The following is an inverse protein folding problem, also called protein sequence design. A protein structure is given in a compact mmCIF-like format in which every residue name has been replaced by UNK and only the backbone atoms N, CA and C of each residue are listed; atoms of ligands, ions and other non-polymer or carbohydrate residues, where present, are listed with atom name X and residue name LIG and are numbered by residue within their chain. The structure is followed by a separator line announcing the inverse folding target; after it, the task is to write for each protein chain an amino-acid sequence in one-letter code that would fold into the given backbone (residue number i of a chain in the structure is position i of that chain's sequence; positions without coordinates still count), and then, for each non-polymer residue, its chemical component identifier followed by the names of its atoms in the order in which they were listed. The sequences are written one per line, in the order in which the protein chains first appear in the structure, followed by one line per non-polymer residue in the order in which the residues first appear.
data_IF_290178692738
#
_entry.id   IF_290178692738
#
_cell.length_a   1.000
_cell.length_b   1.000
_cell.length_c   1.000
_cell.angle_alpha   90.00
_cell.angle_beta   90.00
_cell.angle_gamma   90.00
#
_symmetry.space_group_name_H-M   'P 1'
#
loop_
_entity.id
_entity.type
_entity.pdbx_description
1 polymer ?
#
# COMPACT_ATOMS: atom_id res chain seq x y z
N UNK A 1 9.78 52.30 45.71
CA UNK A 1 10.42 52.39 44.97
C UNK A 1 9.84 51.62 43.82
N UNK A 2 10.04 52.55 42.36
CA UNK A 2 10.30 51.84 41.14
C UNK A 2 8.16 52.04 40.81
N UNK A 3 7.64 52.75 40.08
CA UNK A 3 7.83 53.28 38.58
C UNK A 3 7.02 52.36 37.40
N UNK A 4 5.90 52.46 36.77
CA UNK A 4 5.87 53.46 35.56
C UNK A 4 4.64 53.75 34.93
N UNK A 5 4.44 54.56 34.44
CA UNK A 5 3.62 55.16 33.16
C UNK A 5 1.94 54.89 32.66
N UNK A 6 1.38 55.74 32.14
CA UNK A 6 0.41 55.38 31.31
C UNK A 6 0.81 55.05 30.05
N UNK A 7 0.13 54.34 28.96
CA UNK A 7 -0.52 55.42 27.70
C UNK A 7 -1.70 54.74 27.35
N UNK A 8 -2.85 55.30 26.91
CA UNK A 8 -3.51 55.63 25.77
C UNK A 8 -2.94 55.48 24.50
N UNK A 9 -3.64 54.41 23.69
CA UNK A 9 -3.34 54.82 22.07
C UNK A 9 -4.69 54.32 21.47
N UNK A 10 -4.84 54.74 20.60
CA UNK A 10 -5.19 55.71 19.68
C UNK A 10 -5.39 55.16 18.33
N UNK A 11 -6.37 55.47 18.31
CA UNK A 11 -7.13 54.88 16.90
C UNK A 11 -6.90 55.33 15.52
N UNK A 12 -5.98 54.95 14.37
CA UNK A 12 -6.12 54.99 13.44
C UNK A 12 -6.65 54.33 12.27
N UNK A 13 -7.61 54.01 11.63
CA UNK A 13 -7.49 53.01 10.26
C UNK A 13 -7.00 53.80 9.61
N UNK A 14 -6.26 52.93 8.59
CA UNK A 14 -5.29 53.33 7.27
C UNK A 14 -5.43 52.14 6.57
N UNK A 15 -6.91 51.80 6.00
CA UNK A 15 -6.88 50.79 5.04
C UNK A 15 -6.14 51.08 3.27
N UNK A 16 -4.71 50.85 2.67
CA UNK A 16 -4.69 51.22 1.44
C UNK A 16 -5.60 50.71 0.64
N UNK A 17 -6.32 51.28 -0.05
CA UNK A 17 -7.53 51.15 -1.34
C UNK A 17 -6.41 50.64 -2.07
N UNK A 18 -6.45 48.95 -2.55
CA UNK A 18 -5.61 48.57 -3.24
C UNK A 18 -6.50 48.81 -4.88
N UNK A 19 -6.50 49.91 -6.09
CA UNK A 19 -7.00 49.66 -7.05
C UNK A 19 -6.71 47.76 -7.79
N UNK A 20 -7.75 47.59 -7.99
CA UNK A 20 -7.60 45.92 -8.25
C UNK A 20 -7.54 46.33 -9.38
N UNK A 21 -6.65 46.22 -10.21
CA UNK A 21 -6.19 45.85 -11.67
C UNK A 21 -7.09 44.79 -12.26
N UNK A 22 -8.45 44.51 -13.30
CA UNK A 22 -8.99 43.18 -13.56
C UNK A 22 -8.11 42.68 -14.34
N UNK A 23 -7.16 41.63 -14.01
CA UNK A 23 -6.93 40.29 -15.40
C UNK A 23 -7.69 39.43 -16.03
N UNK A 24 -8.52 40.04 -16.66
CA UNK A 24 -9.23 39.24 -17.01
C UNK A 24 -8.05 38.55 -17.87
N UNK A 25 -8.40 37.27 -17.24
CA UNK A 25 -7.54 35.81 -18.19
C UNK A 25 -8.61 35.40 -18.32
N UNK A 26 -8.21 35.20 -20.28
CA UNK A 26 -9.03 34.41 -21.05
C UNK A 26 -8.96 32.81 -20.20
N UNK A 27 -10.37 32.26 -19.94
CA UNK A 27 -10.59 30.79 -19.51
C UNK A 27 -10.36 29.71 -20.87
N UNK A 28 -9.11 29.67 -21.17
CA UNK A 28 -8.61 28.19 -21.47
C UNK A 28 -9.12 27.49 -21.48
N UNK A 29 -10.43 27.06 -21.77
CA UNK A 29 -10.66 25.78 -21.19
C UNK A 29 -9.86 24.58 -22.50
N UNK A 30 -9.00 24.06 -21.35
CA UNK A 30 -8.40 22.90 -21.92
C UNK A 30 -9.02 21.40 -21.43
N UNK A 31 -9.23 21.22 -22.53
CA UNK A 31 -10.27 19.26 -21.98
C UNK A 31 -9.53 19.21 -21.35
N UNK A 32 -9.71 18.61 -20.38
CA UNK A 32 -9.38 17.50 -19.09
C UNK A 32 -9.21 16.21 -20.05
N UNK A 33 -8.04 15.82 -20.63
CA UNK A 33 -7.99 14.31 -21.50
C UNK A 33 -7.78 13.82 -20.81
N UNK A 34 -8.73 12.80 -20.08
CA UNK A 34 -8.99 12.14 -19.07
C UNK A 34 -8.59 10.32 -19.57
N UNK A 35 -6.80 10.39 -19.80
CA UNK A 35 -6.69 9.19 -20.02
C UNK A 35 -7.54 7.81 -19.14
N UNK A 36 -8.61 7.08 -19.67
CA UNK A 36 -8.87 6.38 -18.88
C UNK A 36 -8.06 5.20 -19.53
N UNK A 37 -7.17 4.66 -18.59
CA UNK A 37 -6.46 3.47 -18.99
C UNK A 37 -7.21 2.23 -18.69
N UNK A 38 -7.65 1.95 -20.48
CA UNK A 38 -7.96 0.67 -20.53
C UNK A 38 -7.65 -0.59 -20.08
N UNK A 39 -7.34 -0.97 -19.52
CA UNK A 39 -7.05 -2.57 -18.76
C UNK A 39 -7.49 -3.52 -19.90
N UNK A 40 -6.29 -3.78 -20.64
CA UNK A 40 -6.84 -4.97 -22.02
C UNK A 40 -6.81 -6.28 -20.92
N UNK A 41 -8.22 -6.57 -20.68
CA UNK A 41 -8.63 -7.66 -20.04
C UNK A 41 -8.60 -8.92 -21.21
N UNK A 42 -7.15 -9.58 -21.71
CA UNK A 42 -7.35 -10.65 -22.33
C UNK A 42 -7.50 -11.61 -21.68
N UNK A 43 -8.37 -12.43 -21.63
CA UNK A 43 -9.21 -13.50 -21.64
C UNK A 43 -8.40 -14.47 -22.19
N UNK A 44 -7.49 -14.53 -21.27
CA UNK A 44 -6.88 -16.25 -21.42
C UNK A 44 -7.92 -16.71 -19.47
N UNK A 45 -8.09 -17.48 -20.60
CA UNK A 45 -9.13 -18.16 -19.88
C UNK A 45 -8.07 -19.65 -18.88
N UNK A 46 -7.61 -19.17 -18.18
CA UNK A 46 -6.96 -20.13 -16.85
C UNK A 46 -8.03 -20.76 -16.05
N UNK A 47 -8.36 -21.89 -16.17
CA UNK A 47 -9.10 -22.24 -14.94
C UNK A 47 -8.78 -21.62 -13.76
N UNK A 48 -9.41 -21.16 -12.70
CA UNK A 48 -9.35 -21.04 -11.47
C UNK A 48 -8.42 -21.75 -11.21
N UNK A 49 -7.30 -22.05 -10.23
CA UNK A 49 -6.95 -23.10 -9.99
C UNK A 49 -7.61 -23.13 -8.52
N UNK A 50 -7.96 -24.77 -8.34
CA UNK A 50 -8.64 -24.64 -7.33
C UNK A 50 -7.99 -24.47 -6.19
N UNK A 51 -9.13 -23.97 -5.02
CA UNK A 51 -8.21 -23.77 -3.58
C UNK A 51 -8.05 -24.88 -3.12
N UNK A 52 -6.07 -25.04 -3.09
CA UNK A 52 -5.69 -26.18 -2.56
C UNK A 52 -5.98 -26.29 -0.74
N UNK A 53 -7.07 -26.23 -0.30
CA UNK A 53 -7.86 -26.55 0.66
C UNK A 53 -7.22 -27.21 1.59
N UNK A 54 -6.76 -26.60 2.96
CA UNK A 54 -6.25 -27.06 4.46
C UNK A 54 -6.31 -28.50 4.20
N UNK A 55 -6.76 -29.32 3.98
CA UNK A 55 -7.22 -30.94 3.58
C UNK A 55 -5.87 -31.23 2.75
N UNK A 56 -5.58 -30.69 1.47
CA UNK A 56 -4.48 -31.39 0.57
C UNK A 56 -3.49 -30.83 1.01
N UNK A 57 -3.06 -30.33 1.80
CA UNK A 57 -1.66 -29.04 2.21
C UNK A 57 -1.34 -29.41 3.36
N UNK A 58 -0.84 -30.40 3.88
CA UNK A 58 0.36 -30.25 5.19
C UNK A 58 1.60 -30.12 4.74
N UNK A 59 2.41 -30.32 4.35
CA UNK A 59 3.63 -29.74 3.87
C UNK A 59 3.74 -28.16 3.33
N UNK A 60 4.42 -27.94 3.67
CA UNK A 60 5.43 -26.38 3.32
C UNK A 60 5.88 -26.75 2.12
N UNK A 61 6.23 -27.72 1.27
CA UNK A 61 6.41 -26.99 -0.33
C UNK A 61 6.19 -27.54 -0.72
N UNK A 62 5.00 -28.43 -0.58
CA UNK A 62 3.99 -28.80 -1.45
C UNK A 62 3.11 -27.45 -1.67
N UNK A 63 2.70 -26.88 -0.51
CA UNK A 63 2.21 -25.18 -0.31
C UNK A 63 3.27 -24.45 -1.14
N UNK A 64 4.42 -24.34 -0.82
CA UNK A 64 5.50 -23.02 -1.90
C UNK A 64 5.58 -23.61 -3.40
N UNK A 65 5.84 -24.60 -3.48
CA UNK A 65 5.30 -25.20 -4.60
C UNK A 65 4.01 -24.50 -5.72
N UNK A 66 3.08 -25.06 -5.01
CA UNK A 66 1.19 -24.36 -5.27
C UNK A 66 1.29 -23.89 -5.95
N UNK A 67 1.80 -22.28 -4.69
CA UNK A 67 1.97 -20.95 -5.09
C UNK A 67 2.81 -20.09 -6.11
N UNK A 68 3.89 -21.01 -5.99
CA UNK A 68 4.92 -20.79 -6.84
C UNK A 68 6.07 -19.29 -6.88
N UNK A 69 6.06 -18.57 -7.73
CA UNK A 69 7.72 -17.52 -7.95
C UNK A 69 8.72 -17.98 -7.17
N UNK A 70 9.20 -18.87 -7.28
CA UNK A 70 10.31 -19.58 -6.84
C UNK A 70 10.48 -19.70 -5.36
N UNK A 71 8.91 -19.49 -4.45
CA UNK A 71 9.29 -19.39 -2.90
C UNK A 71 9.44 -20.54 -2.20
N UNK A 72 9.87 -21.58 -2.80
CA UNK A 72 10.79 -22.75 -2.74
C UNK A 72 12.02 -22.96 -1.98
N UNK A 73 12.77 -22.15 -2.09
CA UNK A 73 14.20 -21.38 -1.79
C UNK A 73 13.91 -21.29 -0.42
N UNK A 74 12.71 -20.67 -0.07
CA UNK A 74 13.11 -20.13 1.57
C UNK A 74 12.23 -20.99 2.13
N UNK A 75 12.42 -22.11 1.92
CA UNK A 75 11.69 -23.27 2.75
C UNK A 75 13.04 -23.59 3.92
N UNK A 76 14.22 -23.59 3.84
CA UNK A 76 15.42 -23.93 4.67
C UNK A 76 15.27 -22.91 5.92
N UNK A 77 14.46 -21.80 5.37
CA UNK A 77 14.43 -20.37 6.63
C UNK A 77 13.16 -20.90 7.82
N UNK A 78 12.59 -21.81 6.86
CA UNK A 78 11.30 -22.02 7.87
C UNK A 78 11.30 -23.35 8.54
N UNK A 79 12.58 -24.09 8.35
CA UNK A 79 13.08 -25.34 8.72
C UNK A 79 11.56 -26.46 8.16
N UNK A 80 11.32 -25.98 6.84
CA UNK A 80 10.43 -27.02 5.78
C UNK A 80 8.86 -26.88 7.06
N UNK A 81 8.77 -26.22 8.28
CA UNK A 81 7.44 -26.66 8.93
C UNK A 81 6.50 -25.67 8.52
N UNK A 82 4.96 -26.13 7.89
CA UNK A 82 4.25 -25.20 7.55
C UNK A 82 3.59 -24.06 8.40
N UNK A 83 3.36 -24.76 10.18
CA UNK A 83 2.72 -24.02 10.87
C UNK A 83 3.93 -23.11 11.33
N UNK A 84 4.71 -23.36 11.33
CA UNK A 84 5.72 -21.72 11.54
C UNK A 84 5.49 -21.00 10.93
N UNK A 85 5.57 -21.19 9.02
CA UNK A 85 5.11 -20.19 8.18
C UNK A 85 4.02 -19.55 8.76
N UNK A 86 3.02 -20.24 8.69
CA UNK A 86 1.76 -19.48 9.27
C UNK A 86 1.23 -18.72 10.31
N UNK A 87 2.63 -18.75 11.31
CA UNK A 87 2.76 -18.12 12.61
C UNK A 87 3.77 -16.81 12.03
N UNK A 88 4.26 -16.94 11.22
CA UNK A 88 5.30 -16.03 11.06
C UNK A 88 4.50 -14.35 10.54
N UNK A 89 5.33 -13.50 11.74
CA UNK A 89 5.46 -11.90 11.31
C UNK A 89 5.81 -11.41 9.96
N UNK A 90 5.35 -10.38 9.58
CA UNK A 90 6.26 -9.76 8.30
C UNK A 90 7.70 -9.42 8.76
N UNK A 91 7.08 -8.89 10.26
CA UNK A 91 9.13 -8.60 10.63
C UNK A 91 9.93 -9.78 10.75
N UNK A 92 9.37 -10.77 11.23
CA UNK A 92 10.21 -11.69 11.66
C UNK A 92 10.50 -12.62 10.34
N UNK A 93 9.86 -12.48 9.03
CA UNK A 93 10.35 -12.82 7.86
C UNK A 93 11.53 -11.83 7.04
N UNK A 94 11.30 -10.28 7.40
CA UNK A 94 12.30 -9.57 7.15
C UNK A 94 13.73 -10.08 7.74
N UNK A 95 13.65 -10.30 8.77
CA UNK A 95 15.15 -10.40 9.75
C UNK A 95 15.05 -11.70 9.24
N UNK A 96 14.59 -12.69 8.47
CA UNK A 96 15.72 -13.77 7.75
C UNK A 96 15.84 -13.72 6.75
N UNK A 97 15.86 -12.55 6.15
CA UNK A 97 16.05 -11.83 4.81
C UNK A 97 15.11 -12.18 3.73
N UNK A 98 14.20 -12.07 3.68
CA UNK A 98 13.27 -12.49 2.55
C UNK A 98 12.98 -10.87 2.06
N UNK A 99 13.33 -11.10 0.92
CA UNK A 99 13.08 -9.77 0.09
C UNK A 99 11.38 -9.09 0.17
N UNK A 100 10.98 -7.78 0.34
CA UNK A 100 9.75 -7.11 0.43
C UNK A 100 8.58 -7.47 -0.80
N UNK A 101 8.94 -8.02 -1.69
CA UNK A 101 8.04 -8.54 -2.87
C UNK A 101 7.51 -9.61 -2.54
N UNK A 102 8.76 -10.56 -2.09
CA UNK A 102 8.17 -12.07 -1.87
C UNK A 102 7.52 -12.09 -0.57
N UNK A 103 8.05 -11.48 0.21
CA UNK A 103 6.94 -11.51 1.49
C UNK A 103 5.60 -10.97 1.49
N UNK A 104 5.78 -9.98 0.95
CA UNK A 104 3.68 -9.99 0.86
C UNK A 104 2.93 -10.92 -0.15
N UNK A 105 3.86 -11.42 -1.12
CA UNK A 105 3.17 -12.56 -1.83
C UNK A 105 2.61 -13.27 -1.16
N UNK A 106 4.05 -14.17 -0.13
CA UNK A 106 3.85 -14.79 0.30
C UNK A 106 2.42 -14.97 1.66
N UNK A 107 2.45 -13.58 2.62
CA UNK A 107 1.63 -13.15 3.07
C UNK A 107 0.29 -13.12 2.84
N UNK A 108 -0.15 -12.63 1.89
CA UNK A 108 -1.25 -13.06 0.56
C UNK A 108 -1.99 -14.60 0.55
N UNK A 109 -1.00 -15.16 -0.42
CA UNK A 109 -1.00 -16.46 0.07
C UNK A 109 -1.87 -17.05 0.99
N UNK A 110 -1.11 -17.21 2.29
CA UNK A 110 -1.37 -17.57 3.73
C UNK A 110 -2.95 -17.30 3.87
N UNK A 111 -3.09 -15.42 3.75
CA UNK A 111 -4.43 -15.68 3.85
C UNK A 111 -5.49 -15.85 3.42
N UNK A 112 -4.92 -16.06 2.03
CA UNK A 112 -6.10 -17.16 0.59
C UNK A 112 -6.04 -18.32 1.37
N UNK A 113 -5.04 -18.92 2.15
CA UNK A 113 -5.17 -20.51 2.68
C UNK A 113 -5.80 -20.73 3.98
N UNK A 114 -5.43 -19.62 4.84
CA UNK A 114 -6.56 -19.74 6.34
C UNK A 114 -7.55 -19.47 6.24
N UNK A 115 -8.67 -18.64 4.83
CA UNK A 115 -9.58 -18.37 5.08
C UNK A 115 -10.35 -18.89 3.57
N UNK A 116 -9.75 -20.12 3.39
CA UNK A 116 -10.20 -20.80 2.14
C UNK A 116 -10.86 -20.20 1.07
N UNK A 117 -9.96 -19.44 0.19
CA UNK A 117 -10.46 -18.11 -1.00
C UNK A 117 -10.02 -18.75 -2.14
#
# INVERSE_FOLDING_TARGET
MNMIRSLVRGSTSIFPSVRQVSFQQPAIITPFSAYTRLFSNSLIHHAPPQPKTKANVQDLETFFKAIGRNTVEHLELFDGSLPKFLKASSAEMKEMGIETRTRRYMIRWRYKFENDL
#
